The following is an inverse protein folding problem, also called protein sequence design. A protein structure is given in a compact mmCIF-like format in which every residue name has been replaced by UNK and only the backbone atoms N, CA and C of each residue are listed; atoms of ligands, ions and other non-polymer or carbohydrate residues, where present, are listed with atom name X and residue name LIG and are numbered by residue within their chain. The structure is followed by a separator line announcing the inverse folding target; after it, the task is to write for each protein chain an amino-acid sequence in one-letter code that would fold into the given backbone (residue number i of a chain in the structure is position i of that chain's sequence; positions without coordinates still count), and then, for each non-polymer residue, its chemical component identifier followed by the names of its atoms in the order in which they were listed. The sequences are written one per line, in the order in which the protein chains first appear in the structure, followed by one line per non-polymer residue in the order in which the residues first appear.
data_IF_111409941666
#
_entry.id   IF_111409941666
#
_cell.length_a   1.000
_cell.length_b   1.000
_cell.length_c   1.000
_cell.angle_alpha   90.00
_cell.angle_beta   90.00
_cell.angle_gamma   90.00
#
_symmetry.space_group_name_H-M   'P 1'
#
loop_
_entity.id
_entity.type
_entity.pdbx_description
1 polymer ?
#
# COMPACT_ATOMS: atom_id res chain seq x y z
N UNK A 1 -4.30 -14.70 11.96
CA UNK A 1 -5.48 -14.00 12.44
C UNK A 1 -5.38 -12.64 12.69
N UNK A 2 -3.72 -12.14 12.81
CA UNK A 2 -3.44 -10.97 13.59
C UNK A 2 -3.42 -10.13 12.57
N UNK A 3 -2.82 -9.88 11.38
CA UNK A 3 -3.14 -9.26 9.91
C UNK A 3 -4.89 -9.34 9.16
N UNK A 4 -5.55 -10.40 8.99
CA UNK A 4 -6.89 -10.08 8.69
C UNK A 4 -7.38 -9.54 9.67
N UNK A 5 -7.40 -9.30 11.11
CA UNK A 5 -8.00 -8.29 12.02
C UNK A 5 -7.01 -7.01 11.84
N UNK A 6 -6.20 -6.13 11.43
CA UNK A 6 -5.36 -5.08 10.80
C UNK A 6 -6.03 -4.93 9.89
N UNK A 7 -6.15 -5.54 8.53
CA UNK A 7 -7.12 -5.34 7.38
C UNK A 7 -8.41 -4.36 7.69
N UNK A 8 -8.99 -4.98 9.24
CA UNK A 8 -10.98 -4.46 9.39
C UNK A 8 -10.15 -3.32 9.90
N UNK A 9 -9.47 -3.52 10.80
CA UNK A 9 -8.96 -2.10 11.72
C UNK A 9 -8.77 -1.21 11.12
N UNK A 10 -7.62 -0.99 9.82
CA UNK A 10 -7.53 -0.29 9.01
C UNK A 10 -8.96 0.25 7.87
N UNK A 11 -9.53 -0.91 7.79
CA UNK A 11 -10.82 -0.43 7.01
C UNK A 11 -11.78 0.50 7.59
N UNK A 12 -11.82 0.53 8.82
CA UNK A 12 -12.44 1.16 9.81
C UNK A 12 -12.52 2.70 9.61
N UNK A 13 -10.99 2.51 9.90
CA UNK A 13 -10.26 3.93 9.57
C UNK A 13 -10.21 4.81 8.72
N UNK A 14 -9.91 4.13 7.60
CA UNK A 14 -10.31 4.73 6.48
C UNK A 14 -11.72 5.33 6.17
N UNK A 15 -12.19 4.56 6.29
CA UNK A 15 -13.95 4.88 6.14
C UNK A 15 -14.25 5.78 7.31
N UNK A 16 -13.82 5.79 7.95
CA UNK A 16 -13.91 7.01 9.43
C UNK A 16 -13.44 8.61 9.01
N UNK A 17 -12.32 8.26 8.37
CA UNK A 17 -11.74 9.51 8.23
C UNK A 17 -11.96 10.13 6.59
N UNK A 18 -12.78 9.44 5.74
CA UNK A 18 -13.03 9.65 4.80
C UNK A 18 -11.72 9.43 3.69
N UNK A 19 -10.93 8.48 3.84
CA UNK A 19 -10.28 8.94 3.09
C UNK A 19 -10.00 8.71 1.36
N UNK A 20 -9.72 9.78 0.97
CA UNK A 20 -9.71 9.55 -0.17
C UNK A 20 -8.54 9.11 -1.34
N UNK A 21 -7.61 8.93 -0.85
CA UNK A 21 -6.34 8.28 -1.04
C UNK A 21 -5.27 7.79 0.11
N UNK A 22 -4.40 6.83 -0.03
CA UNK A 22 -3.61 6.33 0.65
C UNK A 22 -2.43 6.08 0.36
N UNK A 23 -1.39 6.39 1.41
CA UNK A 23 -0.25 6.01 1.08
C UNK A 23 0.92 5.17 1.29
N UNK A 24 1.37 4.50 1.09
CA UNK A 24 2.56 3.71 1.77
C UNK A 24 3.60 3.37 1.05
N UNK A 25 4.79 3.91 2.55
CA UNK A 25 6.04 3.41 2.49
C UNK A 25 6.98 2.02 2.78
N UNK A 26 5.67 0.98 2.24
CA UNK A 26 6.56 -0.67 2.51
C UNK A 26 6.12 -0.62 4.01
N UNK A 27 6.86 -2.12 4.67
CA UNK A 27 6.96 -2.52 6.07
C UNK A 27 5.92 -3.52 6.21
N UNK A 28 5.95 -3.87 7.00
CA UNK A 28 4.51 -4.96 7.85
C UNK A 28 3.31 -4.19 8.22
N UNK A 29 3.43 -3.13 8.31
CA UNK A 29 1.97 -2.35 8.62
C UNK A 29 1.03 -1.49 7.16
N UNK A 30 1.99 -1.78 6.12
CA UNK A 30 1.50 -1.16 4.71
C UNK A 30 0.56 -1.98 4.02
N UNK A 31 0.79 -3.06 4.17
CA UNK A 31 0.04 -4.69 3.54
C UNK A 31 -1.20 -4.58 3.94
N UNK A 32 -1.94 -4.65 5.07
CA UNK A 32 -3.09 -4.58 5.89
C UNK A 32 -3.67 -3.22 5.20
N UNK A 33 -3.11 -2.04 5.40
CA UNK A 33 -3.05 -1.17 5.38
C UNK A 33 -3.62 -0.76 3.86
N UNK A 34 -3.17 -0.75 2.59
CA UNK A 34 -3.19 -0.94 1.75
C UNK A 34 -4.15 -2.10 1.04
N UNK A 35 -4.33 -3.32 1.38
CA UNK A 35 -5.24 -4.17 1.42
C UNK A 35 -6.82 -3.83 1.85
N UNK A 36 -6.97 -3.00 2.68
CA UNK A 36 -8.07 -2.05 3.02
C UNK A 36 -8.41 -0.87 1.99
N UNK A 37 -7.67 -0.29 1.97
CA UNK A 37 -7.83 0.72 0.54
C UNK A 37 -8.01 0.10 -0.88
N UNK A 38 -7.82 -0.98 -0.99
CA UNK A 38 -7.79 -1.71 -2.00
C UNK A 38 -9.68 -2.01 -2.20
N UNK A 39 -9.68 -2.82 -1.04
CA UNK A 39 -11.03 -3.25 -0.64
C UNK A 39 -11.98 -1.79 -0.16
N UNK A 40 -12.02 -0.47 -0.19
CA UNK A 40 -13.13 0.52 -0.16
C UNK A 40 -12.62 1.17 -1.94
N UNK A 41 -11.80 0.34 -2.85
CA UNK A 41 -12.12 1.57 -4.18
C UNK A 41 -11.27 2.68 -3.87
N UNK A 42 -10.41 2.95 -2.72
CA UNK A 42 -9.66 3.94 -2.24
C UNK A 42 -8.42 3.78 -3.48
N UNK A 43 -7.53 4.90 -4.29
CA UNK A 43 -6.64 4.67 -5.24
C UNK A 43 -4.64 4.67 -4.15
N UNK A 44 -4.36 3.91 -4.04
CA UNK A 44 -3.12 3.76 -3.72
C UNK A 44 -1.59 4.37 -3.99
N UNK A 45 -0.83 5.05 -3.39
CA UNK A 45 0.61 5.47 -3.75
C UNK A 45 1.31 4.64 -2.94
N UNK A 46 2.43 4.44 -3.43
CA UNK A 46 3.76 3.33 -2.93
C UNK A 46 4.59 4.16 -3.12
N UNK A 47 5.66 4.45 -1.93
CA UNK A 47 7.07 4.79 -1.60
C UNK A 47 7.84 3.78 -1.81
N UNK A 48 9.14 3.62 -2.45
CA UNK A 48 9.93 2.93 -2.29
C UNK A 48 11.30 3.05 -2.16
N UNK A 49 12.13 3.26 -0.85
CA UNK A 49 13.30 3.57 -0.35
C UNK A 49 14.48 3.00 -1.02
N UNK A 50 14.32 1.48 -1.40
CA UNK A 50 15.63 0.98 -1.33
C UNK A 50 15.87 0.75 -2.87
N UNK A 51 16.70 0.17 -3.45
CA UNK A 51 16.68 -0.25 -4.89
C UNK A 51 15.86 -1.74 -4.88
N UNK A 52 15.36 -2.15 -4.12
CA UNK A 52 14.90 -3.60 -4.61
C UNK A 52 12.85 -3.23 -3.91
N UNK A 53 12.36 -3.79 -4.64
CA UNK A 53 10.42 -3.23 -4.01
C UNK A 53 10.40 -4.48 -2.16
N UNK A 54 10.13 -4.10 -1.79
CA UNK A 54 9.91 -4.65 -0.32
C UNK A 54 9.13 -5.53 -0.88
N UNK A 55 8.17 -6.69 0.18
CA UNK A 55 7.44 -8.01 0.19
C UNK A 55 5.90 -6.90 -0.23
N UNK A 56 5.68 -6.25 1.18
CA UNK A 56 4.24 -5.22 1.04
C UNK A 56 4.05 -4.41 -0.27
N UNK A 57 5.16 -3.66 -0.59
CA UNK A 57 5.42 -2.81 -1.69
C UNK A 57 4.82 -3.76 -3.33
N UNK A 58 5.58 -5.19 -3.23
CA UNK A 58 5.34 -6.06 -4.10
C UNK A 58 4.02 -6.24 -4.44
N UNK A 59 3.39 -6.99 -3.05
CA UNK A 59 2.22 -7.54 -3.04
C UNK A 59 0.87 -6.64 -3.49
N UNK A 60 0.82 -5.31 -2.97
CA UNK A 60 0.09 -4.00 -4.06
C UNK A 60 0.50 -2.84 -4.99
N UNK A 61 1.78 -3.12 -5.34
CA UNK A 61 2.09 -2.37 -6.45
C UNK A 61 1.40 -2.94 -7.50
N UNK A 62 0.87 -4.37 -7.89
CA UNK A 62 0.22 -4.32 -9.10
C UNK A 62 -1.22 -3.88 -9.46
N UNK A 63 -1.66 -3.08 -8.39
CA UNK A 63 -3.05 -2.23 -7.87
C UNK A 63 -2.98 -1.13 -7.45
N UNK A 64 -1.60 -0.59 -7.08
CA UNK A 64 -1.42 1.01 -6.83
C UNK A 64 -1.31 1.95 -8.09
N UNK A 65 -1.78 2.63 -7.96
CA UNK A 65 -2.31 3.70 -8.92
C UNK A 65 -0.70 4.80 -9.24
N UNK A 66 0.06 4.49 -8.30
CA UNK A 66 1.61 5.01 -8.68
C UNK A 66 2.31 4.38 -7.77
N UNK A 67 3.77 3.91 -7.73
CA UNK A 67 4.60 3.72 -7.27
C UNK A 67 6.41 4.42 -7.56
N UNK A 68 6.63 5.58 -6.52
CA UNK A 68 7.37 6.73 -6.35
C UNK A 68 8.62 5.52 -5.93
N UNK A 69 9.64 5.61 -7.09
CA UNK A 69 10.72 5.03 -6.37
C UNK A 69 11.81 5.91 -6.40
N UNK A 70 12.49 5.44 -5.27
CA UNK A 70 14.01 6.32 -4.99
C UNK A 70 14.99 5.76 -6.18
N UNK A 71 14.85 4.89 -6.32
CA UNK A 71 16.23 4.07 -7.31
C UNK A 71 15.04 3.62 -8.46
N UNK A 72 15.78 3.44 -9.48
CA UNK A 72 15.36 2.48 -10.51
C UNK A 72 15.36 0.96 -10.10
N UNK A 73 13.76 0.43 -10.14
CA UNK A 73 14.44 -1.00 -9.50
C UNK A 73 13.78 -1.97 -11.40
N UNK A 74 14.11 -2.91 -11.47
CA UNK A 74 14.11 -3.70 -12.69
C UNK A 74 12.62 -4.33 -13.07
N UNK A 75 12.38 -3.69 -14.07
CA UNK A 75 10.99 -3.92 -14.34
C UNK A 75 9.89 -3.30 -14.16
N UNK A 76 9.92 -2.44 -13.68
CA UNK A 76 8.90 -1.43 -12.64
C UNK A 76 9.16 -0.02 -13.70
N UNK A 77 8.04 0.76 -13.95
CA UNK A 77 8.63 1.99 -13.77
C UNK A 77 7.60 2.96 -13.47
N UNK A 78 7.53 3.69 -12.41
CA UNK A 78 7.47 4.82 -11.45
C UNK A 78 5.82 4.86 -11.91
#
# INVERSE_FOLDING_TARGET
ARAAAAVRVARRLLRARRADVVMGGGGYVAAPAGLAALSLGLPIVLTEADSHLGLANRLLAPRAARVCLAFGVPGREG
#
